data_IF_638308688379
#
_entry.id   IF_638308688379
#
_cell.length_a   1.000
_cell.length_b   1.000
_cell.length_c   1.000
_cell.angle_alpha   90.00
_cell.angle_beta   90.00
_cell.angle_gamma   90.00
#
_symmetry.space_group_name_H-M   'P 1'
#
loop_
_entity.id
_entity.type
_entity.pdbx_description
1 polymer ?
#
# COMPACT_ATOMS: atom_id res chain seq x y z
N UNK A 1 -53.49 -20.79 26.42
CA UNK A 1 -52.65 -20.19 27.23
C UNK A 1 -51.92 -18.79 26.19
N UNK A 2 -52.60 -17.62 26.75
CA UNK A 2 -51.70 -16.61 25.64
C UNK A 2 -50.76 -16.00 26.60
N UNK A 3 -49.57 -16.10 25.51
CA UNK A 3 -48.27 -15.44 26.31
C UNK A 3 -48.03 -14.32 26.11
N UNK A 4 -47.76 -13.85 27.36
CA UNK A 4 -47.65 -12.26 27.56
C UNK A 4 -46.18 -11.70 26.69
N UNK A 5 -46.36 -11.28 25.83
CA UNK A 5 -45.44 -10.23 25.32
C UNK A 5 -44.68 -9.24 26.32
N UNK A 6 -43.01 -9.48 26.22
CA UNK A 6 -42.12 -8.72 27.02
C UNK A 6 -41.84 -7.34 26.27
N UNK A 7 -42.19 -6.57 26.29
CA UNK A 7 -42.00 -5.36 25.81
C UNK A 7 -40.86 -4.56 26.54
N UNK A 8 -39.54 -5.13 25.55
CA UNK A 8 -37.98 -4.27 25.99
C UNK A 8 -37.72 -3.07 26.31
N UNK A 9 -36.84 -2.65 27.02
CA UNK A 9 -37.41 -0.76 26.90
C UNK A 9 -36.07 -0.22 25.94
N UNK A 10 -36.05 0.51 25.32
CA UNK A 10 -35.12 0.79 23.98
C UNK A 10 -34.02 2.19 25.38
N UNK A 11 -33.12 1.55 25.22
CA UNK A 11 -31.73 2.66 25.79
C UNK A 11 -31.02 3.02 24.67
N UNK A 12 -31.73 3.73 23.27
CA UNK A 12 -31.48 4.83 23.22
C UNK A 12 -32.74 5.85 22.64
N UNK A 13 -32.14 7.19 22.86
CA UNK A 13 -32.78 8.10 22.65
C UNK A 13 -33.61 8.46 20.86
N UNK A 14 -34.89 8.98 20.75
CA UNK A 14 -35.67 8.88 19.67
C UNK A 14 -34.77 10.33 18.58
N UNK A 15 -34.25 10.28 17.52
CA UNK A 15 -33.58 11.52 16.78
C UNK A 15 -34.35 12.51 16.67
N UNK A 16 -34.18 13.15 16.90
CA UNK A 16 -34.70 15.07 16.88
C UNK A 16 -35.37 15.06 15.37
N UNK A 17 -37.03 15.30 15.46
CA UNK A 17 -37.79 15.46 14.29
C UNK A 17 -37.85 16.90 14.04
N UNK A 18 -37.04 16.90 12.80
CA UNK A 18 -37.29 18.29 12.17
C UNK A 18 -38.22 18.44 12.28
N UNK A 19 -39.01 19.86 12.45
CA UNK A 19 -40.27 21.17 12.61
C UNK A 19 -40.48 20.93 11.33
N UNK A 20 -41.69 20.65 10.60
CA UNK A 20 -42.48 20.97 9.21
C UNK A 20 -42.99 22.58 9.56
N UNK A 21 -42.87 23.43 8.76
CA UNK A 21 -43.58 24.61 8.95
C UNK A 21 -44.56 24.62 8.31
N UNK A 22 -45.91 25.07 8.82
CA UNK A 22 -47.31 24.51 8.43
C UNK A 22 -47.43 25.66 7.05
N UNK A 23 -48.53 24.59 6.00
CA UNK A 23 -49.03 25.61 4.51
C UNK A 23 -49.76 26.36 5.02
N UNK A 24 -49.32 27.50 4.52
CA UNK A 24 -49.77 28.51 3.83
C UNK A 24 -49.90 28.94 2.69
N UNK A 25 -51.28 28.83 1.81
CA UNK A 25 -50.33 29.04 0.09
C UNK A 25 -50.38 30.73 -0.10
N UNK A 26 -49.97 30.38 -1.73
CA UNK A 26 -49.38 31.72 -2.05
C UNK A 26 -48.13 31.52 -2.74
N UNK A 27 -48.80 31.48 -4.50
CA UNK A 27 -47.49 31.48 -5.30
C UNK A 27 -46.41 32.51 -5.39
N UNK A 28 -44.59 31.90 -5.28
CA UNK A 28 -43.75 32.53 -5.67
C UNK A 28 -42.79 31.51 -5.84
N UNK A 29 -42.03 31.95 -7.12
CA UNK A 29 -41.41 31.01 -7.84
C UNK A 29 -39.78 30.80 -7.01
N UNK A 30 -39.50 29.65 -6.44
CA UNK A 30 -38.21 29.38 -6.19
C UNK A 30 -37.26 28.15 -6.51
N UNK A 31 -36.50 28.73 -7.44
CA UNK A 31 -35.09 28.17 -8.25
C UNK A 31 -34.64 26.87 -7.51
N UNK A 32 -34.04 26.24 -8.27
CA UNK A 32 -33.60 25.33 -8.19
C UNK A 32 -32.25 25.21 -7.50
N UNK A 33 -32.33 24.44 -6.49
CA UNK A 33 -31.01 23.99 -5.33
C UNK A 33 -29.73 22.98 -6.06
N UNK A 34 -28.93 23.83 -6.92
CA UNK A 34 -28.03 23.27 -7.52
C UNK A 34 -27.13 22.40 -6.73
N UNK A 35 -26.64 21.19 -7.26
CA UNK A 35 -26.01 20.10 -6.38
C UNK A 35 -24.81 20.44 -6.64
N UNK A 36 -24.14 21.42 -6.02
CA UNK A 36 -22.26 21.47 -6.47
C UNK A 36 -21.73 20.34 -5.89
N UNK A 37 -21.15 19.65 -7.08
CA UNK A 37 -20.02 18.38 -7.15
C UNK A 37 -18.69 19.45 -7.29
N UNK A 38 -17.76 19.36 -6.07
CA UNK A 38 -16.38 20.02 -6.59
C UNK A 38 -15.73 19.18 -7.27
N UNK A 39 -15.01 19.11 -8.33
CA UNK A 39 -13.70 18.57 -9.02
C UNK A 39 -13.35 19.38 -9.59
N UNK A 40 -11.75 19.24 -8.90
CA UNK A 40 -10.50 20.03 -9.25
C UNK A 40 -10.15 20.03 -10.47
N UNK A 41 -10.67 21.16 -11.57
CA UNK A 41 -9.60 21.27 -12.53
C UNK A 41 -9.80 22.58 -13.10
N UNK A 42 -9.22 23.53 -13.64
CA UNK A 42 -9.29 25.12 -13.83
C UNK A 42 -10.99 25.59 -14.29
N UNK A 43 -11.54 26.68 -13.87
CA UNK A 43 -12.29 27.73 -14.19
C UNK A 43 -13.90 27.14 -15.63
N UNK A 44 -14.42 27.05 -14.71
CA UNK A 44 -15.96 27.14 -15.25
C UNK A 44 -16.88 26.49 -14.33
N UNK A 45 -17.98 27.18 -13.70
CA UNK A 45 -19.21 27.00 -12.83
C UNK A 45 -20.35 26.66 -13.86
N UNK A 46 -19.98 25.13 -14.26
CA UNK A 46 -21.22 24.81 -15.75
C UNK A 46 -22.61 23.90 -14.81
N UNK A 47 -23.49 25.21 -14.87
CA UNK A 47 -24.86 24.66 -14.30
C UNK A 47 -25.41 23.49 -15.23
N UNK A 48 -25.87 22.43 -14.38
CA UNK A 48 -26.20 21.30 -15.47
C UNK A 48 -27.80 21.45 -15.90
N UNK A 49 -27.93 22.13 -16.90
CA UNK A 49 -29.11 22.23 -17.71
C UNK A 49 -29.59 21.15 -17.84
N UNK A 50 -31.56 20.73 -17.95
CA UNK A 50 -31.65 18.99 -18.09
C UNK A 50 -31.16 18.87 -19.52
N UNK A 51 -30.97 19.51 -20.44
CA UNK A 51 -30.38 19.02 -21.52
C UNK A 51 -28.87 19.17 -22.20
N UNK A 52 -28.10 18.41 -21.18
CA UNK A 52 -26.69 17.92 -21.36
C UNK A 52 -26.39 16.67 -22.63
N UNK A 53 -27.71 15.73 -22.75
CA UNK A 53 -27.43 14.80 -24.04
C UNK A 53 -28.62 14.95 -24.64
N UNK A 54 -29.21 16.11 -24.93
CA UNK A 54 -30.25 16.00 -26.10
C UNK A 54 -30.00 16.04 -27.44
N UNK A 55 -28.60 16.29 -27.67
CA UNK A 55 -27.87 16.10 -29.44
C UNK A 55 -27.77 14.98 -29.28
N UNK A 56 -26.99 14.10 -28.20
CA UNK A 56 -27.00 12.51 -28.87
C UNK A 56 -27.97 11.44 -29.08
N UNK A 57 -27.67 11.13 -30.16
CA UNK A 57 -28.10 9.60 -31.12
C UNK A 57 -27.99 8.88 -30.63
N UNK A 58 -27.91 7.73 -30.06
CA UNK A 58 -27.31 6.36 -29.67
C UNK A 58 -28.08 5.52 -30.67
N UNK A 59 -27.87 4.53 -31.95
CA UNK A 59 -28.63 3.74 -32.11
C UNK A 59 -28.40 2.52 -31.33
N UNK A 60 -29.45 2.24 -31.22
CA UNK A 60 -30.17 1.43 -30.29
C UNK A 60 -29.37 -0.41 -30.33
N UNK A 61 -29.12 -0.47 -31.76
CA UNK A 61 -28.34 -1.66 -32.45
C UNK A 61 -26.87 -1.56 -31.42
N UNK A 62 -25.88 -0.45 -31.65
CA UNK A 62 -24.88 -0.23 -31.05
C UNK A 62 -24.67 -0.97 -28.89
N UNK A 63 -26.31 -0.36 -28.80
CA UNK A 63 -25.83 -0.82 -27.17
C UNK A 63 -26.43 -2.08 -27.01
N UNK A 64 -26.39 -3.25 -28.40
CA UNK A 64 -26.41 -4.88 -27.71
C UNK A 64 -24.70 -4.84 -28.01
N UNK A 65 -24.16 -4.78 -26.87
CA UNK A 65 -22.70 -5.19 -26.44
C UNK A 65 -22.79 -6.93 -26.28
N UNK A 66 -22.65 -8.23 -27.15
CA UNK A 66 -22.72 -9.01 -27.23
C UNK A 66 -21.14 -9.20 -26.82
N UNK A 67 -21.34 -9.75 -25.23
CA UNK A 67 -19.46 -10.27 -24.91
C UNK A 67 -19.80 -11.85 -25.41
N UNK A 68 -18.74 -11.71 -25.94
CA UNK A 68 -18.15 -13.52 -26.31
C UNK A 68 -17.77 -13.94 -25.06
N UNK A 69 -18.59 -15.29 -24.48
CA UNK A 69 -18.43 -15.77 -23.66
C UNK A 69 -17.21 -16.71 -23.01
N UNK A 70 -16.25 -16.39 -24.12
CA UNK A 70 -15.06 -16.97 -24.45
C UNK A 70 -13.64 -16.42 -24.59
N UNK A 71 -13.76 -15.25 -24.33
CA UNK A 71 -12.84 -14.42 -24.03
C UNK A 71 -12.11 -14.66 -22.94
N UNK A 72 -11.66 -15.62 -22.27
CA UNK A 72 -11.15 -15.91 -21.17
C UNK A 72 -9.96 -14.64 -20.77
N UNK A 73 -10.68 -13.75 -19.61
CA UNK A 73 -9.66 -12.62 -19.36
C UNK A 73 -8.75 -14.02 -18.20
N UNK A 74 -7.16 -13.69 -18.71
CA UNK A 74 -6.15 -14.43 -17.92
C UNK A 74 -6.46 -14.53 -16.43
N UNK A 75 -7.14 -13.94 -15.68
CA UNK A 75 -6.97 -13.10 -14.05
C UNK A 75 -8.11 -14.25 -13.61
N UNK A 76 -8.95 -14.69 -13.93
CA UNK A 76 -9.89 -15.73 -13.22
C UNK A 76 -9.47 -17.26 -12.97
N UNK A 77 -8.50 -17.89 -13.79
CA UNK A 77 -8.28 -19.05 -13.70
C UNK A 77 -7.86 -19.58 -12.64
N UNK A 78 -7.22 -18.77 -11.66
CA UNK A 78 -7.18 -19.31 -9.88
C UNK A 78 -8.29 -19.04 -9.03
N UNK A 79 -9.37 -18.51 -9.35
CA UNK A 79 -10.64 -18.51 -8.43
C UNK A 79 -11.58 -19.93 -8.27
N UNK A 80 -11.76 -20.36 -9.61
CA UNK A 80 -12.87 -21.14 -10.07
C UNK A 80 -13.11 -22.38 -9.87
N UNK A 81 -12.05 -22.86 -9.02
CA UNK A 81 -13.04 -24.37 -8.66
C UNK A 81 -13.54 -24.56 -7.28
N UNK A 82 -14.05 -23.26 -6.90
CA UNK A 82 -14.57 -23.44 -5.35
C UNK A 82 -15.99 -22.38 -5.56
N UNK A 83 -16.57 -21.67 -6.47
CA UNK A 83 -17.59 -21.24 -6.87
C UNK A 83 -18.88 -22.39 -7.49
N UNK A 84 -18.81 -23.71 -6.77
CA UNK A 84 -20.01 -24.56 -6.93
C UNK A 84 -20.95 -23.83 -6.00
N UNK A 85 -22.24 -23.76 -6.25
CA UNK A 85 -23.11 -23.22 -5.54
C UNK A 85 -23.46 -23.95 -4.61
N UNK A 86 -22.90 -23.64 -3.68
CA UNK A 86 -22.44 -24.15 -1.97
C UNK A 86 -24.29 -24.68 -1.14
N UNK A 87 -24.47 -25.80 -1.01
CA UNK A 87 -25.14 -25.92 -0.69
C UNK A 87 -25.79 -25.02 0.99
N UNK A 88 -26.85 -24.79 1.15
CA UNK A 88 -26.88 -23.66 2.41
C UNK A 88 -26.36 -24.44 4.20
N UNK A 89 -26.19 -25.79 3.96
CA UNK A 89 -25.62 -26.28 5.27
C UNK A 89 -24.11 -26.21 5.23
N UNK A 90 -23.52 -26.08 4.07
CA UNK A 90 -21.87 -25.55 4.00
C UNK A 90 -22.08 -24.34 4.06
N UNK A 91 -22.70 -23.29 3.46
CA UNK A 91 -22.45 -21.73 3.66
C UNK A 91 -22.74 -21.50 5.11
N UNK A 92 -23.56 -22.20 6.03
CA UNK A 92 -23.64 -22.18 7.39
C UNK A 92 -22.85 -22.65 8.19
N UNK A 93 -21.84 -23.75 7.76
CA UNK A 93 -20.52 -24.39 8.34
C UNK A 93 -19.64 -23.53 8.04
N UNK A 94 -19.63 -22.67 6.80
CA UNK A 94 -18.17 -21.84 6.46
C UNK A 94 -18.32 -20.63 7.30
N UNK A 95 -19.63 -20.26 7.50
CA UNK A 95 -19.78 -19.01 8.70
C UNK A 95 -19.65 -19.20 10.11
N UNK A 96 -20.05 -20.37 10.68
CA UNK A 96 -19.33 -21.11 11.44
C UNK A 96 -17.83 -20.92 12.07
N UNK A 97 -17.30 -21.45 11.18
CA UNK A 97 -15.67 -21.83 10.83
C UNK A 97 -14.84 -20.41 10.59
N UNK A 98 -15.45 -19.74 9.88
CA UNK A 98 -14.69 -17.97 10.02
C UNK A 98 -15.08 -17.20 10.72
N UNK A 99 -15.90 -17.92 11.82
CA UNK A 99 -16.33 -16.87 13.02
C UNK A 99 -15.03 -17.46 14.46
N UNK A 100 -14.84 -18.74 14.31
CA UNK A 100 -14.34 -19.22 14.90
C UNK A 100 -12.77 -19.20 15.06
N UNK A 101 -12.42 -19.20 13.85
CA UNK A 101 -10.85 -18.67 13.13
C UNK A 101 -10.64 -17.14 13.83
N UNK A 102 -11.83 -16.34 13.53
CA UNK A 102 -11.85 -14.87 14.07
C UNK A 102 -11.37 -14.73 15.50
N UNK A 103 -12.44 -15.67 16.10
CA UNK A 103 -11.80 -15.83 17.49
C UNK A 103 -10.81 -15.98 18.09
N UNK A 104 -10.15 -17.13 17.57
CA UNK A 104 -8.77 -18.15 18.18
C UNK A 104 -7.95 -16.99 17.47
N UNK A 105 -7.81 -16.46 16.26
CA UNK A 105 -7.09 -15.12 15.93
C UNK A 105 -6.69 -14.35 17.16
N UNK A 106 -8.23 -13.43 17.21
CA UNK A 106 -7.90 -12.48 18.11
C UNK A 106 -7.42 -12.71 19.79
N UNK A 107 -7.79 -14.42 19.67
CA UNK A 107 -7.28 -14.79 21.52
C UNK A 107 -5.47 -14.80 21.35
N UNK A 108 -5.28 -15.66 20.18
CA UNK A 108 -3.87 -15.73 19.82
C UNK A 108 -3.27 -14.52 20.05
N UNK A 109 -3.26 -13.16 19.01
CA UNK A 109 -2.94 -12.05 19.02
C UNK A 109 -2.87 -11.42 20.63
N UNK A 110 -3.81 -11.65 20.97
CA UNK A 110 -3.80 -10.95 22.26
C UNK A 110 -2.83 -11.69 23.89
N UNK A 111 -2.71 -13.20 23.30
CA UNK A 111 -1.57 -13.97 23.88
C UNK A 111 -0.77 -13.36 23.69
N UNK A 112 -0.07 -13.38 22.68
CA UNK A 112 1.31 -12.74 22.00
C UNK A 112 1.31 -11.29 22.74
N UNK A 113 0.60 -10.47 22.45
CA UNK A 113 0.83 -9.01 22.90
C UNK A 113 0.97 -8.76 24.43
N UNK A 114 0.39 -9.93 25.17
CA UNK A 114 0.72 -10.00 26.78
C UNK A 114 1.81 -10.59 26.77
N UNK A 115 2.20 -11.73 26.37
CA UNK A 115 3.30 -12.06 26.45
C UNK A 115 5.32 -11.34 25.75
N UNK A 116 4.45 -10.43 24.74
CA UNK A 116 5.59 -9.56 24.21
C UNK A 116 5.48 -8.46 26.21
N UNK A 117 4.81 -7.75 26.29
CA UNK A 117 4.77 -6.83 27.36
C UNK A 117 5.86 -7.20 28.51
N UNK A 118 5.27 -8.44 29.04
CA UNK A 118 6.01 -9.01 30.26
C UNK A 118 8.07 -9.31 29.87
N UNK A 119 8.18 -9.65 28.27
CA UNK A 119 9.49 -9.95 27.65
C UNK A 119 9.65 -8.64 27.87
N UNK A 120 8.89 -7.35 27.30
CA UNK A 120 9.80 -6.16 27.11
C UNK A 120 9.87 -5.23 28.42
N UNK A 121 9.30 -5.77 29.52
CA UNK A 121 9.10 -5.63 31.26
C UNK A 121 10.36 -6.17 32.08
N UNK A 122 10.61 -7.03 31.51
CA UNK A 122 12.26 -8.07 32.27
C UNK A 122 13.83 -7.74 31.52
N UNK A 123 14.25 -7.41 32.09
CA UNK A 123 15.41 -6.98 31.89
C UNK A 123 16.00 -7.38 30.39
N UNK A 124 16.41 -7.21 29.64
CA UNK A 124 16.74 -8.23 27.95
C UNK A 124 18.04 -9.85 28.67
N UNK A 125 18.51 -9.62 29.54
CA UNK A 125 19.51 -10.58 29.20
C UNK A 125 19.35 -11.77 29.71
N UNK A 126 19.20 -11.83 28.81
CA UNK A 126 18.92 -13.81 28.07
C UNK A 126 17.81 -14.47 27.69
N UNK A 127 17.24 -13.43 27.33
CA UNK A 127 15.51 -13.58 26.49
C UNK A 127 15.82 -13.58 25.08
N UNK A 128 16.03 -14.92 24.34
CA UNK A 128 16.57 -15.59 23.25
C UNK A 128 15.43 -15.37 21.96
N UNK A 129 13.92 -14.79 22.44
CA UNK A 129 12.63 -14.39 22.20
C UNK A 129 13.22 -13.39 20.91
N UNK A 130 13.93 -12.37 21.29
CA UNK A 130 13.83 -11.30 20.04
C UNK A 130 14.76 -11.29 19.14
N UNK A 131 15.43 -12.67 19.17
CA UNK A 131 16.10 -13.31 18.04
C UNK A 131 15.25 -14.07 17.18
N UNK A 132 14.38 -14.39 17.56
CA UNK A 132 13.13 -15.21 16.67
C UNK A 132 12.08 -14.64 15.97
N UNK A 133 11.64 -12.96 17.12
CA UNK A 133 10.81 -12.51 16.09
C UNK A 133 11.67 -11.68 15.14
N UNK A 134 12.95 -10.96 15.16
CA UNK A 134 13.67 -10.78 14.30
C UNK A 134 14.29 -11.35 13.02
N UNK A 135 13.22 -12.93 13.23
CA UNK A 135 13.72 -13.47 11.58
C UNK A 135 12.36 -13.64 11.13
N UNK A 136 12.18 -13.90 9.74
CA UNK A 136 11.03 -13.68 8.79
C UNK A 136 10.20 -14.72 9.13
N UNK A 137 8.53 -14.48 9.21
CA UNK A 137 7.52 -15.78 9.35
C UNK A 137 8.18 -16.52 7.49
N UNK A 138 7.95 -17.87 7.73
CA UNK A 138 7.62 -18.74 6.91
C UNK A 138 6.41 -18.54 5.54
N UNK A 139 5.65 -18.02 6.09
CA UNK A 139 4.63 -16.80 5.28
C UNK A 139 5.01 -16.00 4.17
N UNK A 140 5.92 -15.53 5.18
CA UNK A 140 6.42 -14.18 4.54
C UNK A 140 7.65 -14.14 3.01
N UNK A 141 8.39 -15.44 3.54
CA UNK A 141 9.12 -16.08 2.35
C UNK A 141 8.58 -16.99 1.25
N UNK A 142 7.50 -17.27 1.70
CA UNK A 142 6.63 -17.95 0.32
C UNK A 142 5.98 -16.91 -0.06
N UNK A 143 5.81 -15.51 0.13
CA UNK A 143 4.94 -14.47 -0.56
C UNK A 143 6.23 -14.12 -1.10
N UNK A 144 7.32 -13.24 -0.22
CA UNK A 144 8.89 -12.71 -1.50
C UNK A 144 9.31 -13.95 -2.03
N UNK A 145 8.90 -14.91 -2.37
CA UNK A 145 9.80 -15.94 -3.20
C UNK A 145 8.91 -15.70 -4.69
N UNK A 146 7.74 -14.78 -4.61
CA UNK A 146 6.65 -14.99 -5.36
C UNK A 146 6.74 -13.35 -6.24
N UNK A 147 7.28 -12.39 -5.01
CA UNK A 147 8.12 -10.94 -6.06
C UNK A 147 9.51 -10.97 -6.32
N UNK A 148 9.78 -12.13 -6.37
CA UNK A 148 11.59 -12.11 -6.38
C UNK A 148 11.68 -12.26 -8.30
N UNK A 149 10.75 -13.00 -8.74
CA UNK A 149 10.67 -13.66 -10.15
C UNK A 149 10.16 -12.18 -11.43
N UNK A 150 9.47 -11.15 -10.84
CA UNK A 150 9.64 -10.34 -11.84
C UNK A 150 10.09 -9.24 -11.98
N UNK A 151 11.86 -8.63 -11.14
CA UNK A 151 12.59 -7.59 -11.52
C UNK A 151 13.91 -8.21 -12.13
N UNK A 152 13.32 -8.68 -13.25
CA UNK A 152 15.12 -8.52 -14.24
C UNK A 152 14.93 -8.06 -15.67
N UNK A 153 14.30 -6.55 -15.60
CA UNK A 153 14.70 -5.60 -17.23
C UNK A 153 14.95 -4.65 -16.98
N UNK A 154 16.01 -3.84 -16.91
CA UNK A 154 17.07 -2.77 -16.90
C UNK A 154 16.86 -1.59 -15.96
N UNK A 155 18.00 -1.64 -15.50
CA UNK A 155 18.75 -0.29 -15.64
C UNK A 155 20.49 -0.73 -15.45
N UNK A 156 21.13 -0.27 -16.26
CA UNK A 156 22.79 -0.41 -16.11
C UNK A 156 22.87 0.44 -15.00
N UNK A 157 22.84 -0.08 -13.68
CA UNK A 157 23.40 0.47 -12.95
C UNK A 157 24.82 0.96 -12.58
N UNK A 158 25.28 2.35 -12.19
CA UNK A 158 26.92 1.97 -11.84
C UNK A 158 26.88 0.54 -11.05
N UNK A 159 27.96 -0.02 -11.58
CA UNK A 159 28.06 -1.15 -11.26
C UNK A 159 28.58 -1.25 -9.15
N UNK A 160 27.34 -1.85 -8.51
CA UNK A 160 27.17 -1.78 -7.36
C UNK A 160 28.19 -2.42 -6.79
N UNK A 161 29.27 -1.42 -6.24
CA UNK A 161 30.35 -2.00 -5.70
C UNK A 161 30.39 -3.09 -4.82
N UNK A 162 30.47 -4.42 -5.40
CA UNK A 162 30.18 -5.68 -4.92
C UNK A 162 31.22 -5.63 -4.18
N UNK A 163 30.33 -6.08 -3.07
CA UNK A 163 30.92 -5.46 -1.50
C UNK A 163 32.34 -6.84 -1.59
N UNK A 164 33.29 -5.83 -0.82
CA UNK A 164 34.40 -6.23 -1.22
C UNK A 164 35.08 -7.58 -0.50
N UNK A 165 34.24 -7.80 1.35
CA UNK A 165 33.54 -9.27 1.08
C UNK A 165 33.64 -10.22 0.51
N UNK A 166 32.93 -10.36 -0.20
CA UNK A 166 31.91 -11.14 -0.95
C UNK A 166 33.35 -11.35 -2.07
N UNK A 167 33.93 -10.82 -2.73
CA UNK A 167 34.83 -10.83 -3.99
C UNK A 167 35.95 -11.97 -3.81
N UNK A 168 36.20 -12.54 -5.17
CA UNK A 168 37.64 -13.51 -4.89
C UNK A 168 38.83 -12.92 -4.41
N UNK A 169 39.66 -14.01 -4.20
CA UNK A 169 40.88 -13.25 -3.38
C UNK A 169 41.92 -12.45 -4.89
N UNK A 170 41.74 -12.81 -6.35
CA UNK A 170 42.56 -12.43 -7.49
C UNK A 170 41.41 -10.80 -7.16
N UNK A 171 40.07 -10.92 -7.21
CA UNK A 171 39.66 -9.77 -7.78
C UNK A 171 40.28 -8.77 -6.71
N UNK A 172 39.92 -9.18 -5.98
CA UNK A 172 40.42 -8.26 -4.38
C UNK A 172 41.92 -7.70 -4.52
N UNK A 173 42.67 -8.47 -4.98
CA UNK A 173 43.88 -8.15 -4.72
C UNK A 173 44.03 -6.84 -6.46
N UNK A 174 42.70 -7.43 -7.59
CA UNK A 174 42.60 -6.22 -8.83
C UNK A 174 42.27 -5.15 -7.57
N UNK A 175 41.79 -4.58 -6.85
CA UNK A 175 40.55 -3.62 -6.24
C UNK A 175 41.71 -2.71 -5.68
N UNK A 176 42.60 -3.79 -4.75
CA UNK A 176 43.71 -2.71 -4.13
C UNK A 176 45.10 -2.36 -5.20
N UNK A 177 45.22 -3.25 -6.21
CA UNK A 177 45.90 -2.48 -6.96
C UNK A 177 46.16 -1.53 -7.67
N UNK A 178 44.21 -1.38 -7.80
CA UNK A 178 43.86 -0.28 -8.78
C UNK A 178 43.68 1.23 -7.51
N UNK A 179 43.52 0.78 -6.50
CA UNK A 179 43.36 1.85 -5.43
C UNK A 179 44.83 2.63 -4.74
N UNK A 180 46.25 1.43 -5.09
CA UNK A 180 47.33 1.69 -4.75
C UNK A 180 47.54 2.90 -5.92
N UNK A 181 46.89 2.62 -7.10
CA UNK A 181 47.47 3.35 -8.84
C UNK A 181 46.95 4.43 -8.58
N UNK A 182 45.83 4.71 -8.36
CA UNK A 182 44.50 6.29 -7.67
C UNK A 182 46.00 7.00 -6.95
N UNK A 183 45.95 6.51 -5.48
CA UNK A 183 46.65 7.02 -3.98
C UNK A 183 48.27 7.42 -4.80
N UNK A 184 48.71 6.56 -5.58
CA UNK A 184 49.83 7.25 -6.42
C UNK A 184 49.75 8.43 -7.29
N UNK A 185 48.43 8.38 -7.94
CA UNK A 185 48.35 9.53 -8.77
C UNK A 185 48.11 10.46 -8.43
N UNK A 186 47.33 10.65 -6.84
CA UNK A 186 47.17 11.58 -6.18
C UNK A 186 48.14 12.72 -5.94
N UNK A 187 49.45 11.43 -4.75
CA UNK A 187 50.18 12.02 -4.16
C UNK A 187 51.06 12.79 -5.39
N UNK A 188 51.28 12.17 -6.60
CA UNK A 188 52.10 12.60 -7.28
C UNK A 188 51.76 13.99 -8.34
N UNK A 189 50.28 14.43 -8.09
CA UNK A 189 49.95 15.62 -8.43
C UNK A 189 50.41 17.12 -7.52
N UNK A 190 51.05 17.87 -8.84
CA UNK A 190 52.04 18.95 -7.64
C UNK A 190 50.53 19.99 -7.05
N UNK A 191 49.52 20.05 -7.67
CA UNK A 191 48.22 20.73 -6.88
C UNK A 191 48.03 20.14 -5.31
N UNK A 192 48.13 19.05 -5.35
CA UNK A 192 47.91 17.87 -4.00
C UNK A 192 49.11 18.58 -2.93
N UNK A 193 50.60 18.23 -3.43
CA UNK A 193 51.84 18.51 -2.73
C UNK A 193 51.72 19.74 -2.64
N UNK A 194 50.89 20.51 -3.39
CA UNK A 194 51.09 22.46 -2.67
C UNK A 194 50.37 22.56 -1.89
N UNK A 195 48.84 22.03 -1.50
CA UNK A 195 47.85 22.31 -0.54
C UNK A 195 46.77 21.06 -0.36
N UNK A 196 47.58 20.25 0.66
CA UNK A 196 46.29 19.01 0.29
C UNK A 196 44.77 19.46 1.38
N UNK A 197 45.15 19.82 2.21
CA UNK A 197 43.87 20.34 2.68
C UNK A 197 42.81 20.69 1.85
N UNK A 198 42.84 21.89 0.70
CA UNK A 198 42.24 22.73 0.23
C UNK A 198 41.58 21.55 -0.49
N UNK A 199 42.49 21.03 -1.13
CA UNK A 199 41.88 19.70 -2.50
C UNK A 199 41.19 18.83 -1.83
N UNK A 200 41.14 18.05 -0.75
CA UNK A 200 40.60 17.47 -0.15
C UNK A 200 39.26 18.23 0.40
N UNK A 201 38.83 19.28 0.91
CA UNK A 201 38.13 20.11 1.36
C UNK A 201 36.87 20.61 0.26
N UNK A 202 37.80 20.69 -0.80
CA UNK A 202 37.07 20.95 -2.21
C UNK A 202 36.56 19.99 -2.65
N UNK A 203 37.24 18.54 -2.89
CA UNK A 203 36.38 17.46 -3.12
C UNK A 203 35.17 17.12 -2.45
N UNK A 204 35.19 17.08 -0.99
CA UNK A 204 34.25 16.69 0.01
C UNK A 204 32.64 17.74 -0.20
N UNK A 205 33.44 19.28 -0.72
CA UNK A 205 31.98 20.04 -0.51
C UNK A 205 31.48 19.27 -2.22
N UNK A 206 32.38 19.12 -2.86
CA UNK A 206 31.39 18.65 -4.52
C UNK A 206 30.54 17.07 -4.11
N UNK A 207 31.23 16.74 -3.21
CA UNK A 207 30.62 15.19 -2.85
C UNK A 207 28.83 15.88 -2.06
N UNK A 208 28.89 16.38 -1.25
CA UNK A 208 27.93 16.81 -0.35
C UNK A 208 27.26 17.18 -1.16
N UNK A 209 27.40 18.03 -2.11
CA UNK A 209 26.46 18.93 -3.43
C UNK A 209 25.86 17.78 -3.77
N UNK A 210 26.67 17.11 -4.32
CA UNK A 210 25.64 15.58 -5.52
C UNK A 210 25.09 14.71 -4.48
N UNK A 211 25.64 14.33 -3.51
CA UNK A 211 24.33 13.34 -3.01
C UNK A 211 23.02 14.44 -2.29
N UNK A 212 22.82 15.77 -2.24
CA UNK A 212 21.55 16.66 -1.69
C UNK A 212 21.08 16.53 -2.69
N UNK A 213 21.63 16.38 -4.39
CA UNK A 213 20.73 16.36 -5.18
C UNK A 213 20.50 15.52 -6.28
N UNK A 214 20.97 13.95 -5.60
CA UNK A 214 20.18 12.62 -6.17
C UNK A 214 19.58 12.31 -4.71
N UNK A 215 19.08 12.95 -4.12
CA UNK A 215 17.69 12.24 -2.97
C UNK A 215 16.73 13.01 -4.40
N UNK A 216 15.60 11.68 -4.66
CA UNK A 216 15.01 11.82 -5.07
C UNK A 216 13.34 12.55 -4.21
N UNK A 217 13.08 13.29 -4.20
CA UNK A 217 11.87 13.93 -3.83
C UNK A 217 10.34 12.65 -4.15
#
# INVERSE_FOLDING_TARGET
>A
MVGKIVRRRRLHQPAPKLSQPQQSGGEEVLSAAALTFSANTGKGKGVLTSDIFSGVNIDPKILVKKLDADSKNPVSVIKDEHEKVMSKKEKMKMRKERWLQKIESIKLAKQQHKAEAKRKATPVVGDMHQLLDALPELSDLVTVSKFCKQRNKMQKKKKVLTNFNQMKSAEKRKVLEEEVAQFHKTISNPLFKDNPLSIISQHLSKRLKQEKEEEPL
#
